data_IF_991441371906
#
_entry.id   IF_991441371906
#
_cell.length_a   1.000
_cell.length_b   1.000
_cell.length_c   1.000
_cell.angle_alpha   90.00
_cell.angle_beta   90.00
_cell.angle_gamma   90.00
#
_symmetry.space_group_name_H-M   'P 1'
#
loop_
_entity.id
_entity.type
_entity.pdbx_description
1 polymer ?
#
# COMPACT_ATOMS: atom_id res chain seq x y z
N UNK A 1 75.20 -15.85 17.73
CA UNK A 1 74.61 -14.83 17.16
C UNK A 1 73.46 -14.66 16.65
N UNK A 2 72.01 -14.19 17.14
CA UNK A 2 70.76 -14.21 16.82
C UNK A 2 70.46 -15.73 15.85
N UNK A 3 69.29 -15.76 17.07
CA UNK A 3 67.64 -15.70 17.15
C UNK A 3 67.12 -16.30 15.75
N UNK A 4 66.28 -16.93 15.65
CA UNK A 4 64.56 -16.87 15.52
C UNK A 4 64.12 -17.98 15.74
N UNK A 5 63.21 -18.12 16.83
CA UNK A 5 61.89 -18.83 17.47
C UNK A 5 60.90 -18.66 16.90
N UNK A 6 60.62 -19.60 15.74
CA UNK A 6 58.88 -19.67 15.17
C UNK A 6 58.30 -20.40 15.96
N UNK A 7 57.46 -19.48 16.89
CA UNK A 7 56.15 -20.32 17.39
C UNK A 7 54.70 -19.65 16.07
N UNK A 8 54.69 -20.95 16.19
CA UNK A 8 53.36 -21.25 15.07
C UNK A 8 52.18 -21.20 16.01
N UNK A 9 51.37 -19.85 16.20
CA UNK A 9 50.12 -19.24 16.73
C UNK A 9 49.40 -20.27 15.75
N UNK A 10 48.21 -21.38 16.44
CA UNK A 10 47.04 -21.68 15.82
C UNK A 10 46.07 -20.95 15.77
N UNK A 11 45.75 -19.69 15.56
CA UNK A 11 44.45 -18.74 15.16
C UNK A 11 43.15 -19.87 14.81
N UNK A 12 42.82 -19.93 15.63
CA UNK A 12 41.81 -20.62 15.56
C UNK A 12 40.60 -19.43 15.24
N UNK A 13 40.12 -19.38 14.01
CA UNK A 13 39.20 -18.60 13.48
C UNK A 13 37.64 -19.06 14.27
N UNK A 14 37.14 -18.47 15.10
CA UNK A 14 35.74 -18.62 15.10
C UNK A 14 34.85 -18.22 14.13
N UNK A 15 34.58 -19.38 13.47
CA UNK A 15 33.22 -18.72 12.81
C UNK A 15 32.04 -18.42 13.41
N UNK A 16 32.28 -17.32 14.31
CA UNK A 16 30.45 -16.63 14.29
C UNK A 16 29.51 -16.85 13.22
N UNK A 17 28.80 -18.04 13.21
CA UNK A 17 27.41 -18.15 12.05
C UNK A 17 26.85 -16.82 12.53
N UNK A 18 26.69 -15.46 12.60
CA UNK A 18 25.81 -14.66 13.05
C UNK A 18 24.53 -15.32 12.08
N UNK A 19 23.74 -16.18 12.98
CA UNK A 19 21.91 -16.86 12.80
C UNK A 19 21.61 -14.87 12.77
N UNK A 20 21.84 -14.01 11.83
CA UNK A 20 20.52 -13.37 11.98
C UNK A 20 19.02 -14.11 11.43
N UNK A 21 18.65 -13.52 12.77
CA UNK A 21 17.50 -14.12 12.52
C UNK A 21 16.52 -13.32 11.54
N UNK A 22 16.19 -13.48 10.84
CA UNK A 22 15.36 -12.23 9.91
C UNK A 22 14.12 -12.57 10.24
N UNK A 23 13.08 -11.53 11.21
CA UNK A 23 12.08 -11.63 11.89
C UNK A 23 10.93 -11.91 10.61
N UNK A 24 10.32 -13.21 11.30
CA UNK A 24 9.66 -13.63 10.10
C UNK A 24 8.34 -12.84 9.72
N UNK A 25 8.45 -12.41 8.77
CA UNK A 25 7.33 -11.31 8.15
C UNK A 25 6.69 -12.58 7.46
N UNK A 26 5.16 -11.62 7.53
CA UNK A 26 4.33 -11.93 6.28
C UNK A 26 3.53 -11.29 5.86
N UNK A 27 3.24 -11.48 4.62
CA UNK A 27 2.56 -10.55 3.86
C UNK A 27 1.44 -11.26 3.83
N UNK A 28 -0.15 -9.84 3.49
CA UNK A 28 -1.39 -10.83 3.54
C UNK A 28 -1.76 -10.09 2.43
N UNK A 29 -2.80 -10.63 1.51
CA UNK A 29 -2.95 -10.16 0.44
C UNK A 29 -4.83 -10.60 0.07
N UNK A 30 -5.43 -9.82 -0.19
CA UNK A 30 -7.19 -9.90 0.10
C UNK A 30 -6.88 -10.28 -1.83
N UNK A 31 -7.71 -11.22 -1.80
CA UNK A 31 -8.15 -11.76 -3.08
C UNK A 31 -10.08 -11.69 -3.45
N UNK A 32 -9.89 -10.89 -4.00
CA UNK A 32 -11.48 -10.58 -4.49
C UNK A 32 -12.39 -11.45 -4.67
N UNK A 33 -11.80 -12.16 -5.79
CA UNK A 33 -12.67 -13.05 -6.32
C UNK A 33 -12.63 -14.65 -5.71
N UNK A 34 -12.07 -14.89 -4.13
CA UNK A 34 -11.71 -16.33 -3.55
C UNK A 34 -12.51 -15.72 -2.54
N UNK A 35 -12.99 -14.18 -2.13
CA UNK A 35 -13.18 -14.35 -0.70
C UNK A 35 -12.65 -14.50 0.22
N UNK A 36 -11.26 -14.45 0.67
CA UNK A 36 -10.11 -14.74 1.13
C UNK A 36 -8.57 -14.34 1.32
N UNK A 37 -7.99 -13.91 2.38
CA UNK A 37 -6.64 -13.72 2.30
C UNK A 37 -5.21 -14.33 2.18
N UNK A 38 -4.75 -14.34 1.26
CA UNK A 38 -3.23 -15.26 1.46
C UNK A 38 -2.42 -15.03 2.25
N UNK A 39 -1.75 -15.99 2.76
CA UNK A 39 -1.04 -15.29 4.21
C UNK A 39 0.71 -16.36 3.32
N UNK A 40 1.64 -15.24 3.18
CA UNK A 40 2.57 -15.33 2.98
C UNK A 40 4.19 -15.13 3.58
N UNK A 41 4.76 -16.65 3.66
CA UNK A 41 5.93 -16.30 4.47
C UNK A 41 7.02 -15.70 3.25
N UNK A 42 7.64 -14.57 4.17
CA UNK A 42 8.66 -13.96 3.44
C UNK A 42 9.98 -14.30 3.28
N UNK A 43 9.73 -15.15 3.77
CA UNK A 43 11.59 -16.23 4.52
C UNK A 43 11.97 -17.08 3.70
N UNK A 44 10.11 -17.86 3.65
CA UNK A 44 10.18 -19.11 2.54
C UNK A 44 9.96 -18.82 1.51
N UNK A 45 9.47 -17.32 0.92
CA UNK A 45 8.56 -17.25 -0.10
C UNK A 45 7.58 -17.63 -1.00
N UNK A 46 7.03 -18.19 0.17
CA UNK A 46 5.24 -19.12 -0.52
C UNK A 46 4.17 -18.94 0.32
N UNK A 47 3.22 -19.03 0.01
CA UNK A 47 1.52 -19.03 0.24
C UNK A 47 1.95 -20.34 1.62
N UNK A 48 1.41 -19.76 2.93
CA UNK A 48 1.04 -20.77 3.92
C UNK A 48 -0.13 -21.36 4.66
N UNK A 49 -1.13 -20.42 4.12
CA UNK A 49 -2.15 -20.45 4.80
C UNK A 49 -3.44 -19.42 3.61
N UNK A 50 -4.41 -19.75 4.25
CA UNK A 50 -5.71 -18.72 3.75
C UNK A 50 -6.65 -18.37 4.73
N UNK A 51 -7.03 -16.92 5.42
CA UNK A 51 -8.11 -16.90 6.04
C UNK A 51 -9.02 -16.47 5.43
N UNK A 52 -10.01 -16.93 5.67
CA UNK A 52 -11.44 -16.55 5.01
C UNK A 52 -12.18 -15.44 5.58
N UNK A 53 -12.71 -14.28 4.80
CA UNK A 53 -13.35 -13.05 4.85
C UNK A 53 -14.64 -13.30 3.99
N UNK A 54 -15.08 -11.95 4.38
CA UNK A 54 -16.61 -11.48 3.44
C UNK A 54 -16.13 -11.11 2.26
N UNK A 55 -17.72 -10.85 1.25
CA UNK A 55 -17.21 -10.69 0.11
C UNK A 55 -16.43 -9.61 -0.73
N UNK A 56 -15.78 -10.16 -1.88
CA UNK A 56 -15.35 -8.83 -2.51
C UNK A 56 -13.86 -8.16 -1.66
N UNK A 57 -12.77 -8.90 -0.95
CA UNK A 57 -11.93 -8.17 -0.14
C UNK A 57 -11.25 -7.42 -0.78
N UNK A 58 -10.76 -6.00 -0.50
CA UNK A 58 -10.18 -5.43 -0.94
C UNK A 58 -9.14 -4.66 0.31
N UNK A 59 -9.35 -3.46 0.22
CA UNK A 59 -8.45 -2.38 1.24
C UNK A 59 -7.94 -3.27 2.35
N UNK A 60 -6.65 -3.03 2.65
CA UNK A 60 -6.81 -4.21 3.99
C UNK A 60 -5.41 -3.68 4.68
N UNK A 61 -5.42 -2.91 5.99
CA UNK A 61 -4.39 -2.41 6.45
C UNK A 61 -4.13 -3.10 8.14
N UNK A 62 -3.10 -2.29 8.60
CA UNK A 62 -3.08 -3.16 9.93
C UNK A 62 -3.15 -2.30 11.03
N UNK A 63 -3.57 -2.17 12.88
CA UNK A 63 -3.60 -1.50 13.38
C UNK A 63 -1.59 -1.29 13.68
N UNK A 64 -1.89 -0.40 14.76
CA UNK A 64 -0.32 0.20 15.50
C UNK A 64 0.85 -1.06 15.45
N UNK A 65 0.62 -1.97 16.27
CA UNK A 65 0.52 -3.14 16.94
C UNK A 65 1.08 -4.71 16.09
N UNK A 66 -0.27 -4.23 14.87
CA UNK A 66 0.02 -5.43 14.08
C UNK A 66 -0.69 -6.63 14.33
N UNK A 67 -1.50 -6.67 15.36
CA UNK A 67 -1.96 -7.98 15.51
C UNK A 67 -3.38 -7.79 15.11
N UNK A 68 -3.80 -6.97 14.92
CA UNK A 68 -5.32 -6.79 14.21
C UNK A 68 -5.06 -6.57 12.46
N UNK A 69 -5.75 -6.92 11.92
CA UNK A 69 -5.99 -6.38 9.89
C UNK A 69 -7.75 -5.49 10.00
N UNK A 70 -8.22 -4.79 9.63
CA UNK A 70 -9.11 -4.30 8.88
C UNK A 70 -9.37 -4.49 7.72
N UNK A 71 -10.20 -4.89 7.32
CA UNK A 71 -10.26 -5.83 5.95
C UNK A 71 -11.76 -4.65 5.29
N UNK A 72 -11.64 -3.98 4.06
CA UNK A 72 -13.07 -3.92 3.16
C UNK A 72 -13.36 -5.00 2.68
N UNK A 73 -14.53 -5.46 3.22
CA UNK A 73 -15.17 -6.61 2.47
C UNK A 73 -16.60 -6.39 1.69
N UNK A 74 -15.84 -5.62 0.55
CA UNK A 74 -16.99 -4.47 -0.01
C UNK A 74 -18.35 -4.91 -0.24
N UNK A 75 -18.67 -5.65 -0.93
CA UNK A 75 -19.46 -6.51 -1.38
C UNK A 75 -20.98 -7.30 -0.44
N UNK A 76 -19.83 -6.82 0.91
CA UNK A 76 -20.62 -7.12 2.42
C UNK A 76 -20.84 -5.49 3.09
N UNK A 77 -20.48 -4.70 2.49
CA UNK A 77 -21.10 -3.45 2.80
C UNK A 77 -20.33 -3.35 4.36
N UNK A 78 -19.51 -3.76 4.82
CA UNK A 78 -18.73 -3.86 5.86
C UNK A 78 -17.04 -3.87 5.87
N UNK A 79 -16.68 -3.15 7.25
CA UNK A 79 -14.95 -3.65 6.87
C UNK A 79 -14.69 -4.68 8.60
N UNK A 80 -14.50 -5.63 8.20
CA UNK A 80 -14.33 -6.89 8.90
C UNK A 80 -12.56 -6.72 9.77
N UNK A 81 -12.75 -7.10 11.45
CA UNK A 81 -11.77 -6.72 12.06
C UNK A 81 -10.94 -8.53 12.17
N UNK A 82 -9.93 -8.77 11.61
CA UNK A 82 -9.17 -10.21 11.63
C UNK A 82 -8.39 -9.94 12.72
N UNK A 83 -8.28 -11.15 13.77
CA UNK A 83 -7.25 -10.72 14.65
C UNK A 83 -6.17 -12.27 13.83
N UNK A 84 -4.96 -11.57 14.16
CA UNK A 84 -3.85 -11.97 13.15
C UNK A 84 -3.14 -12.89 14.15
N UNK A 85 -3.35 -13.18 14.79
CA UNK A 85 -2.79 -14.55 15.92
C UNK A 85 -3.97 -15.47 16.17
N UNK A 86 -4.89 -15.33 15.98
CA UNK A 86 -5.97 -16.59 16.08
C UNK A 86 -6.66 -16.61 14.49
N UNK A 87 -6.42 -15.79 13.53
CA UNK A 87 -6.45 -16.15 12.56
C UNK A 87 -8.42 -15.86 11.87
N UNK A 88 -9.08 -15.18 13.15
CA UNK A 88 -10.55 -15.16 13.25
C UNK A 88 -10.97 -13.59 12.89
N UNK A 89 -12.53 -13.70 12.69
CA UNK A 89 -12.55 -12.18 12.40
C UNK A 89 -13.99 -12.09 14.10
N UNK A 90 -13.01 -11.33 14.62
CA UNK A 90 -13.54 -10.89 15.93
C UNK A 90 -14.44 -9.97 16.42
N UNK A 91 -14.40 -9.21 15.05
CA UNK A 91 -15.94 -7.84 14.66
C UNK A 91 -15.84 -7.33 13.60
N UNK A 92 -16.76 -6.35 13.19
CA UNK A 92 -17.06 -5.70 12.30
C UNK A 92 -16.89 -4.08 12.51
N UNK A 93 -16.78 -3.35 11.69
CA UNK A 93 -16.97 -1.68 11.78
C UNK A 93 -18.26 -1.33 10.39
N UNK A 94 -19.30 -0.72 11.25
CA UNK A 94 -19.82 0.09 10.18
C UNK A 94 -19.54 0.48 9.28
N UNK A 95 -19.60 0.64 7.35
CA UNK A 95 -19.26 1.39 6.36
C UNK A 95 -20.84 1.63 5.66
N UNK A 96 -20.45 2.58 4.73
CA UNK A 96 -21.79 2.64 3.78
C UNK A 96 -21.64 1.23 2.51
N UNK A 97 -21.94 1.54 1.19
CA UNK A 97 -22.45 0.88 0.35
C UNK A 97 -20.72 0.95 -0.31
N UNK A 98 -20.46 -0.37 -0.55
CA UNK A 98 -19.16 -0.77 -1.48
C UNK A 98 -17.80 0.18 -0.73
N UNK A 99 -17.44 -0.34 0.27
CA UNK A 99 -16.23 0.02 1.05
C UNK A 99 -14.62 -0.61 0.27
N UNK A 100 -14.32 0.58 -0.88
CA UNK A 100 -13.10 0.41 -1.18
C UNK A 100 -11.50 0.33 -0.52
N UNK A 101 -11.18 1.44 -0.26
CA UNK A 101 -10.15 1.30 1.18
C UNK A 101 -10.61 2.07 2.71
N UNK A 102 -9.69 1.61 3.33
CA UNK A 102 -9.66 2.36 4.90
C UNK A 102 -7.97 2.92 5.12
N UNK A 103 -8.20 4.03 6.22
CA UNK A 103 -7.16 4.05 6.53
C UNK A 103 -7.15 4.62 7.87
N UNK A 104 -6.05 4.17 8.65
CA UNK A 104 -5.98 4.67 10.05
C UNK A 104 -5.50 5.52 10.78
N UNK A 105 -6.24 6.11 11.30
CA UNK A 105 -5.68 7.65 11.64
C UNK A 105 -4.70 7.46 12.69
N UNK A 106 -3.12 8.67 12.82
CA UNK A 106 -2.25 8.05 13.81
C UNK A 106 -2.66 8.00 15.34
N UNK A 107 -3.53 8.40 15.58
CA UNK A 107 -3.99 7.98 17.19
C UNK A 107 -4.09 6.85 17.14
N UNK A 108 -4.28 5.78 16.39
CA UNK A 108 -5.03 4.31 16.57
C UNK A 108 -6.26 3.99 16.64
N UNK A 109 -7.78 5.08 16.73
CA UNK A 109 -8.95 5.15 17.01
C UNK A 109 -9.99 5.06 16.42
N UNK A 110 -9.29 5.81 14.93
CA UNK A 110 -10.58 6.58 14.20
C UNK A 110 -10.02 6.13 12.85
N UNK A 111 -10.73 5.33 11.97
CA UNK A 111 -10.68 4.65 10.83
C UNK A 111 -11.67 5.51 9.82
N UNK A 112 -10.91 5.79 8.72
CA UNK A 112 -11.77 6.43 7.48
C UNK A 112 -11.97 5.23 6.59
N UNK A 113 -13.05 5.65 5.57
CA UNK A 113 -13.35 4.39 4.88
C UNK A 113 -14.02 5.45 3.41
N UNK A 114 -13.96 4.72 2.90
CA UNK A 114 -14.33 5.69 0.82
C UNK A 114 -15.17 4.44 0.73
N UNK A 115 -16.78 5.07 0.58
CA UNK A 115 -17.83 4.23 0.49
C UNK A 115 -18.40 4.44 -1.29
N UNK A 116 -17.70 4.00 -2.17
CA UNK A 116 -17.70 4.08 -3.77
C UNK A 116 -19.01 4.71 -4.59
N UNK A 117 -20.24 3.68 -3.77
CA UNK A 117 -21.45 3.86 -4.46
C UNK A 117 -22.09 4.93 -3.42
N UNK A 118 -21.67 5.38 -2.75
CA UNK A 118 -22.00 6.51 -1.94
C UNK A 118 -21.62 7.60 -2.04
N UNK A 119 -20.73 8.36 -2.57
CA UNK A 119 -19.69 9.42 -2.80
C UNK A 119 -19.77 9.95 -1.50
N UNK A 120 -19.49 9.20 -0.47
CA UNK A 120 -18.63 9.66 0.87
C UNK A 120 -18.08 8.79 1.42
N UNK A 121 -17.38 9.89 2.32
CA UNK A 121 -16.36 9.33 3.15
C UNK A 121 -16.92 8.66 4.87
N UNK A 122 -16.66 7.95 5.04
CA UNK A 122 -17.12 7.67 6.67
C UNK A 122 -16.00 7.93 7.47
N UNK A 123 -16.31 8.47 8.62
CA UNK A 123 -15.60 8.37 9.99
C UNK A 123 -15.91 7.61 10.63
N UNK A 124 -14.90 6.55 11.34
CA UNK A 124 -15.64 5.28 12.17
C UNK A 124 -14.75 5.69 13.55
N UNK A 125 -15.40 5.47 14.86
CA UNK A 125 -14.75 5.37 15.85
C UNK A 125 -14.51 3.66 16.33
N UNK A 126 -13.35 3.15 16.25
CA UNK A 126 -13.02 1.83 16.33
C UNK A 126 -13.26 0.95 17.77
N UNK A 127 -13.64 2.12 18.45
CA UNK A 127 -13.89 1.27 20.48
C UNK A 127 -15.14 1.38 20.86
N UNK A 128 -15.91 1.91 20.11
CA UNK A 128 -17.23 1.83 20.34
C UNK A 128 -18.00 1.58 18.67
N UNK A 129 -17.66 0.98 17.73
CA UNK A 129 -17.98 1.05 16.08
C UNK A 129 -18.63 1.72 16.21
N UNK A 130 -19.12 2.59 15.82
CA UNK A 130 -19.78 3.71 16.04
C UNK A 130 -19.30 4.63 14.09
N UNK A 131 -20.16 4.69 13.78
CA UNK A 131 -19.92 6.04 12.59
C UNK A 131 -20.24 7.39 13.67
N UNK A 132 -18.82 8.05 13.46
CA UNK A 132 -18.64 9.45 13.88
C UNK A 132 -19.23 10.50 13.22
N UNK A 133 -19.43 10.76 11.76
CA UNK A 133 -19.95 11.35 10.92
C UNK A 133 -19.38 10.75 9.46
N UNK A 134 -20.14 11.26 8.42
CA UNK A 134 -20.32 11.17 7.24
C UNK A 134 -20.07 12.45 6.19
N UNK A 135 -19.35 12.54 5.08
CA UNK A 135 -18.78 13.68 4.85
C UNK A 135 -19.06 13.23 3.36
N UNK A 136 -19.59 14.51 2.59
CA UNK A 136 -19.90 14.24 1.14
C UNK A 136 -18.69 14.70 0.35
N UNK A 137 -17.95 13.71 -0.60
CA UNK A 137 -16.98 13.77 -1.85
C UNK A 137 -17.81 14.22 -2.83
N UNK A 138 -16.72 13.55 -4.04
CA UNK A 138 -16.92 13.38 -5.21
C UNK A 138 -17.82 12.11 -5.72
N UNK A 139 -18.28 11.57 -7.02
CA UNK A 139 -18.41 9.99 -7.43
C UNK A 139 -17.29 9.49 -7.13
N UNK A 140 -17.65 8.32 -6.89
CA UNK A 140 -16.70 6.90 -6.93
C UNK A 140 -15.95 7.08 -6.05
N UNK A 141 -15.41 7.65 -4.60
CA UNK A 141 -14.26 8.13 -4.00
C UNK A 141 -13.70 6.33 -3.76
N UNK A 142 -12.57 6.24 -3.85
CA UNK A 142 -11.49 4.78 -3.37
C UNK A 142 -10.68 5.37 -2.68
N UNK A 143 -9.44 5.97 -3.01
CA UNK A 143 -8.13 6.42 -2.49
C UNK A 143 -8.44 7.07 -1.42
N UNK A 144 -7.96 6.88 -0.70
CA UNK A 144 -7.60 7.45 1.24
C UNK A 144 -6.24 7.54 1.51
N UNK A 145 -5.92 8.85 2.11
CA UNK A 145 -4.49 8.92 2.79
C UNK A 145 -4.87 9.83 3.91
N UNK A 146 -4.43 9.42 5.43
CA UNK A 146 -4.22 10.31 6.27
C UNK A 146 -2.73 11.03 6.39
N UNK A 147 -2.68 12.49 6.80
CA UNK A 147 -1.41 13.11 6.60
C UNK A 147 -0.89 12.04 8.09
N UNK A 148 0.99 12.20 8.03
CA UNK A 148 1.50 11.86 9.58
C UNK A 148 0.91 12.14 10.88
N UNK A 149 0.66 13.41 10.13
CA UNK A 149 0.68 14.55 11.61
C UNK A 149 -1.02 13.97 12.33
N UNK A 150 -1.73 13.29 11.56
CA UNK A 150 -3.09 13.36 11.68
C UNK A 150 -4.06 14.30 11.43
N UNK A 151 -3.75 15.65 10.82
CA UNK A 151 -4.55 16.62 10.76
C UNK A 151 -5.63 16.70 9.71
N UNK A 152 -5.31 15.98 8.38
CA UNK A 152 -5.19 16.51 7.02
C UNK A 152 -6.01 14.48 6.85
N UNK A 153 -7.22 14.33 6.29
CA UNK A 153 -7.38 12.90 5.00
C UNK A 153 -8.03 13.42 3.93
N UNK A 154 -7.62 12.73 2.91
CA UNK A 154 -7.55 13.29 2.08
C UNK A 154 -8.39 11.95 1.11
N UNK A 155 -9.42 12.11 0.23
CA UNK A 155 -10.02 11.07 -0.73
C UNK A 155 -10.27 11.77 -2.15
N UNK A 156 -9.57 10.62 -3.05
CA UNK A 156 -9.45 10.57 -4.53
C UNK A 156 -11.04 10.03 -5.00
N UNK A 157 -11.90 11.21 -6.05
CA UNK A 157 -13.16 10.49 -6.21
C UNK A 157 -12.79 10.46 -8.15
N UNK A 158 -13.02 8.78 -8.28
CA UNK A 158 -12.25 8.49 -9.67
C UNK A 158 -13.39 9.41 -10.12
N UNK A 159 -14.47 9.73 -10.80
CA UNK A 159 -15.16 10.16 -11.88
C UNK A 159 -15.56 11.48 -11.76
N UNK A 160 -15.28 12.17 -10.49
CA UNK A 160 -14.92 13.44 -10.80
C UNK A 160 -13.67 14.28 -10.95
N UNK A 161 -12.43 13.18 -10.91
CA UNK A 161 -11.19 13.66 -11.03
C UNK A 161 -10.97 14.84 -9.62
N UNK A 162 -11.16 14.47 -8.74
CA UNK A 162 -10.32 15.57 -7.73
C UNK A 162 -9.73 14.87 -6.58
N UNK A 163 -8.87 15.14 -5.56
CA UNK A 163 -8.95 14.87 -4.56
C UNK A 163 -9.23 15.94 -3.42
N UNK A 164 -10.36 15.18 -2.53
CA UNK A 164 -10.89 16.14 -1.61
C UNK A 164 -10.43 16.30 -0.17
N UNK A 165 -10.18 17.33 0.20
CA UNK A 165 -8.83 17.81 1.72
C UNK A 165 -9.71 17.84 2.74
N UNK A 166 -9.77 17.21 3.81
CA UNK A 166 -10.56 17.21 5.20
C UNK A 166 -9.74 17.51 5.92
N UNK A 167 -10.10 18.26 6.99
CA UNK A 167 -9.52 18.47 8.23
C UNK A 167 -10.26 17.62 9.11
N UNK A 168 -9.37 16.67 9.57
CA UNK A 168 -9.66 15.51 10.43
C UNK A 168 -10.23 15.95 12.34
N UNK A 169 -10.23 17.12 12.63
CA UNK A 169 -11.10 17.82 13.61
C UNK A 169 -12.71 18.32 13.47
N UNK A 170 -12.45 19.20 12.30
CA UNK A 170 -13.57 20.01 11.78
C UNK A 170 -14.58 19.05 11.64
N UNK A 171 -14.12 17.88 10.64
CA UNK A 171 -14.71 17.34 8.98
C UNK A 171 -15.40 17.88 8.14
N UNK A 172 -14.25 19.31 8.04
CA UNK A 172 -15.08 19.68 6.64
C UNK A 172 -13.98 19.57 5.77
N UNK A 173 -14.45 19.60 4.51
CA UNK A 173 -13.54 19.67 3.34
C UNK A 173 -13.32 21.38 2.88
N UNK A 174 -12.22 21.27 3.31
CA UNK A 174 -11.61 23.08 2.96
C UNK A 174 -10.83 23.11 2.07
N UNK A 175 -10.57 22.09 0.92
CA UNK A 175 -9.99 22.13 -0.46
C UNK A 175 -10.28 21.26 -1.56
N UNK A 176 -10.59 21.06 -2.69
CA UNK A 176 -10.49 20.69 -4.03
C UNK A 176 -9.29 20.80 -4.80
N UNK A 177 -8.35 19.47 -5.12
CA UNK A 177 -7.46 19.93 -6.20
C UNK A 177 -7.71 18.84 -7.26
N UNK A 178 -8.18 19.66 -8.73
CA UNK A 178 -8.60 18.91 -9.89
C UNK A 178 -6.88 18.03 -10.04
N UNK A 179 -7.30 16.67 -10.68
CA UNK A 179 -5.97 15.86 -10.95
C UNK A 179 -6.46 15.14 -12.30
N UNK A 180 -5.44 14.50 -12.62
CA UNK A 180 -5.77 13.49 -14.12
C UNK A 180 -7.21 12.56 -13.46
N UNK A 181 -7.50 12.35 -15.46
CA UNK A 181 -8.57 11.06 -14.90
C UNK A 181 -8.93 9.83 -14.02
N UNK A 182 -9.96 9.54 -13.21
CA UNK A 182 -9.94 8.46 -12.48
C UNK A 182 -8.60 7.98 -11.60
N UNK A 183 -8.63 9.12 -10.68
CA UNK A 183 -7.56 9.36 -9.71
C UNK A 183 -8.04 8.16 -8.92
N UNK A 184 -6.91 7.29 -8.15
CA UNK A 184 -6.55 5.56 -7.41
C UNK A 184 -6.22 5.86 -6.05
N UNK A 185 -4.60 6.32 -5.83
CA UNK A 185 -3.97 6.29 -4.87
C UNK A 185 -3.95 7.60 -4.40
N UNK A 186 -3.66 7.96 -3.08
CA UNK A 186 -2.94 8.73 -2.56
C UNK A 186 -2.12 8.46 -1.64
N UNK A 187 -1.16 9.10 -1.29
CA UNK A 187 0.33 9.22 -0.22
C UNK A 187 0.82 10.13 -0.25
N UNK A 188 0.86 10.91 1.59
CA UNK A 188 1.34 11.40 2.06
C UNK A 188 2.62 11.51 2.36
N UNK A 189 3.96 12.17 1.96
CA UNK A 189 5.28 11.81 2.23
C UNK A 189 5.31 12.01 4.04
N UNK A 190 6.34 11.85 4.81
CA UNK A 190 6.87 11.64 5.73
C UNK A 190 6.74 13.04 6.67
N UNK A 191 7.45 13.97 5.96
CA UNK A 191 7.28 15.13 6.51
C UNK A 191 5.88 15.73 6.00
N UNK A 192 4.81 15.64 6.13
CA UNK A 192 3.62 15.78 5.53
C UNK A 192 3.84 16.97 4.50
N UNK A 193 4.91 17.37 3.77
CA UNK A 193 4.71 18.71 2.54
C UNK A 193 4.52 18.18 1.46
N UNK A 194 4.33 17.14 0.79
CA UNK A 194 3.57 16.41 -0.18
C UNK A 194 2.46 15.47 -0.47
N UNK A 195 1.68 15.61 -1.17
CA UNK A 195 0.93 14.49 -1.61
C UNK A 195 1.31 14.19 -2.50
N UNK A 196 1.36 12.76 -2.56
CA UNK A 196 1.69 12.07 -4.03
C UNK A 196 -0.03 11.14 -4.67
N UNK A 197 -0.45 11.45 -5.61
CA UNK A 197 -1.61 11.37 -6.35
C UNK A 197 -1.40 10.26 -7.72
N UNK A 198 -2.14 9.33 -7.70
CA UNK A 198 -1.76 8.36 -9.05
C UNK A 198 -3.44 8.93 -9.81
N UNK A 199 -3.46 9.05 -11.08
CA UNK A 199 -5.19 8.91 -11.90
C UNK A 199 -4.65 8.10 -12.88
N UNK A 200 -5.60 7.06 -13.03
CA UNK A 200 -5.63 6.18 -13.70
C UNK A 200 -5.13 6.15 -15.28
N UNK A 201 -6.80 6.26 -15.68
CA UNK A 201 -7.06 6.78 -17.10
C UNK A 201 -6.26 8.11 -17.42
N UNK A 202 -5.75 8.64 -16.83
CA UNK A 202 -5.30 9.86 -16.85
C UNK A 202 -3.47 9.65 -17.42
N UNK A 203 -2.91 8.17 -16.81
CA UNK A 203 -1.52 8.11 -16.95
C UNK A 203 -0.63 8.64 -16.73
N UNK A 204 -0.81 9.41 -15.40
CA UNK A 204 0.07 9.97 -14.93
C UNK A 204 -0.03 9.85 -13.15
N UNK A 205 0.68 10.59 -12.50
CA UNK A 205 0.94 10.81 -11.38
C UNK A 205 1.65 11.98 -10.91
N UNK A 206 0.87 12.76 -9.82
CA UNK A 206 1.16 14.45 -9.57
C UNK A 206 1.60 14.74 -8.28
N UNK A 207 2.44 14.86 -7.88
CA UNK A 207 3.05 15.62 -6.87
C UNK A 207 2.30 17.13 -6.41
N UNK A 208 1.59 17.06 -5.27
CA UNK A 208 0.62 18.33 -4.61
C UNK A 208 1.68 18.98 -3.27
N UNK A 209 1.77 19.89 -3.24
CA UNK A 209 2.05 20.53 -1.67
C UNK A 209 0.90 20.72 -1.51
N UNK A 210 0.97 20.41 0.08
CA UNK A 210 0.03 19.91 1.50
C UNK A 210 -0.34 21.67 1.83
N UNK A 211 0.80 22.49 1.90
CA UNK A 211 0.44 23.81 1.99
C UNK A 211 -0.36 24.80 1.86
N UNK A 212 -0.07 24.44 0.06
CA UNK A 212 -1.20 25.27 -1.27
C UNK A 212 -1.82 24.43 -2.09
N UNK A 213 -2.19 23.16 -1.92
CA UNK A 213 -2.91 21.85 -2.69
C UNK A 213 -2.70 22.26 -4.14
N UNK A 214 -1.49 22.91 -4.17
CA UNK A 214 -1.23 23.30 -5.56
C UNK A 214 -0.25 22.14 -6.64
N UNK A 215 -0.49 21.50 -7.72
CA UNK A 215 0.42 20.45 -8.25
C UNK A 215 1.46 21.03 -8.35
N UNK A 216 2.87 21.00 -7.87
CA UNK A 216 3.87 20.82 -8.24
C UNK A 216 4.94 20.20 -8.61
N UNK A 217 4.63 19.04 -9.66
CA UNK A 217 5.09 18.12 -10.34
C UNK A 217 4.19 17.06 -10.67
N UNK A 218 4.42 16.90 -12.18
CA UNK A 218 3.43 15.39 -12.80
C UNK A 218 5.10 14.55 -13.33
N UNK A 219 4.26 13.28 -13.09
CA UNK A 219 5.20 12.62 -13.96
C UNK A 219 3.84 11.70 -14.90
N UNK A 220 4.33 11.51 -16.34
CA UNK A 220 4.35 10.35 -17.44
C UNK A 220 4.81 9.43 -17.51
N UNK A 221 4.20 8.31 -17.99
CA UNK A 221 5.16 7.06 -17.76
C UNK A 221 5.20 6.65 -19.66
N UNK A 222 6.49 5.86 -20.37
CA UNK A 222 6.54 5.58 -21.58
C UNK A 222 7.45 4.62 -21.10
N UNK A 223 6.49 2.99 -21.60
CA UNK A 223 6.75 2.01 -21.86
C UNK A 223 6.97 1.39 -23.45
N UNK A 224 8.40 1.29 -23.57
CA UNK A 224 8.47 1.12 -24.86
C UNK A 224 7.44 -0.26 -25.82
N UNK A 225 7.18 -0.24 -26.52
CA UNK A 225 5.79 -1.01 -27.33
C UNK A 225 4.86 -1.43 -26.49
N UNK A 226 4.57 -0.62 -25.36
CA UNK A 226 3.05 -0.87 -25.05
C UNK A 226 2.64 0.73 -25.32
N UNK A 227 0.86 0.77 -25.96
CA UNK A 227 0.17 1.58 -25.82
C UNK A 227 0.24 2.70 -24.66
N UNK A 228 0.33 4.06 -24.88
CA UNK A 228 0.26 4.62 -23.35
C UNK A 228 -1.29 4.74 -23.08
N UNK A 229 -2.11 4.18 -23.38
CA UNK A 229 -3.65 4.23 -22.81
C UNK A 229 -3.59 2.83 -21.63
N UNK A 230 -2.51 2.11 -21.85
CA UNK A 230 -2.25 0.65 -20.80
C UNK A 230 -1.39 1.16 -19.94
N UNK A 231 -0.90 2.28 -20.20
CA UNK A 231 0.11 2.52 -19.24
C UNK A 231 -0.84 3.35 -17.93
N UNK A 232 -1.11 2.97 -17.14
CA UNK A 232 -2.41 3.37 -16.17
C UNK A 232 -1.99 3.00 -14.92
N UNK A 233 -1.06 4.81 -13.93
CA UNK A 233 -0.44 4.21 -12.55
C UNK A 233 -1.99 4.01 -11.64
N UNK A 234 -1.85 3.43 -10.50
CA UNK A 234 -2.39 2.55 -9.37
C UNK A 234 -1.53 2.87 -7.95
N UNK A 235 -1.61 2.07 -7.41
CA UNK A 235 -0.72 2.17 -6.08
C UNK A 235 0.86 2.96 -6.00
N UNK A 236 1.23 3.26 -5.25
CA UNK A 236 2.42 4.04 -4.97
C UNK A 236 2.94 3.69 -3.67
N UNK A 237 4.11 3.85 -3.74
CA UNK A 237 5.10 3.80 -2.25
C UNK A 237 6.37 4.24 -2.40
N UNK A 238 6.54 4.89 -1.71
CA UNK A 238 7.59 5.44 -0.69
C UNK A 238 8.82 5.22 -0.01
N UNK A 239 9.73 4.71 -0.24
CA UNK A 239 10.91 4.51 0.77
C UNK A 239 11.09 5.88 1.74
N UNK A 240 11.52 5.00 2.90
CA UNK A 240 11.66 5.77 4.08
C UNK A 240 13.38 6.81 3.70
N UNK A 241 14.08 6.55 3.43
CA UNK A 241 15.54 7.09 2.87
C UNK A 241 14.83 8.31 2.31
N UNK A 242 13.92 8.43 1.39
CA UNK A 242 13.75 9.62 0.51
C UNK A 242 14.48 9.35 -1.16
N UNK A 243 14.73 7.88 -1.51
CA UNK A 243 15.51 7.56 -2.47
C UNK A 243 14.44 7.10 -3.72
N UNK A 244 13.70 6.35 -3.12
CA UNK A 244 12.66 6.11 -4.49
C UNK A 244 11.43 6.13 -4.36
N UNK A 245 10.47 6.41 -5.07
CA UNK A 245 9.52 6.41 -5.49
C UNK A 245 8.89 4.85 -6.11
N UNK A 246 8.12 3.96 -6.00
CA UNK A 246 7.44 3.53 -7.07
C UNK A 246 6.09 2.90 -7.16
N UNK A 247 5.86 2.84 -8.61
CA UNK A 247 4.20 2.98 -9.19
C UNK A 247 4.28 1.94 -9.79
N UNK A 248 3.21 1.29 -9.94
CA UNK A 248 2.46 0.06 -10.07
C UNK A 248 1.60 1.24 -11.23
N UNK A 249 1.76 0.29 -12.55
CA UNK A 249 0.83 0.38 -13.74
C UNK A 249 0.72 -0.45 -14.26
N UNK A 250 -0.78 -0.48 -14.45
CA UNK A 250 -1.45 -1.50 -13.41
C UNK A 250 -1.65 -2.58 -15.27
N UNK A 251 -2.66 -2.42 -16.23
CA UNK A 251 -2.58 -3.10 -17.54
C UNK A 251 -0.95 -3.18 -18.15
N UNK A 252 -0.11 -2.15 -17.39
CA UNK A 252 1.34 -2.33 -18.70
C UNK A 252 1.77 -3.33 -17.96
N UNK A 253 1.17 -3.79 -16.76
CA UNK A 253 2.12 -5.39 -16.11
C UNK A 253 3.68 -4.70 -15.90
N UNK A 254 3.76 -3.26 -15.29
CA UNK A 254 5.16 -2.90 -14.89
C UNK A 254 5.36 -2.24 -13.47
N UNK A 255 5.98 -2.25 -13.11
CA UNK A 255 6.16 -0.91 -11.59
C UNK A 255 7.58 -0.13 -11.94
N UNK A 256 6.72 1.61 -11.98
CA UNK A 256 7.82 2.55 -12.40
C UNK A 256 8.53 2.75 -11.36
N UNK A 257 9.47 2.79 -11.24
CA UNK A 257 11.11 3.29 -10.70
C UNK A 257 11.12 4.78 -10.48
N UNK A 258 11.02 5.67 -9.74
CA UNK A 258 11.04 6.86 -10.11
C UNK A 258 12.52 7.06 -8.87
N UNK A 259 13.82 8.10 -9.00
CA UNK A 259 14.51 8.57 -8.17
C UNK A 259 13.82 10.00 -7.86
N UNK A 260 14.02 10.22 -6.13
CA UNK A 260 12.88 11.45 -5.62
C UNK A 260 14.14 12.47 -5.33
N UNK A 261 15.53 12.25 -5.54
CA UNK A 261 16.15 13.31 -5.55
C UNK A 261 16.33 13.92 -6.86
N UNK A 262 16.34 12.99 -8.03
CA UNK A 262 16.44 14.09 -9.26
C UNK A 262 15.17 14.29 -9.84
N UNK A 263 14.08 13.39 -9.32
CA UNK A 263 12.47 13.08 -10.04
C UNK A 263 12.30 12.56 -11.19
N UNK A 264 13.24 11.98 -11.54
CA UNK A 264 13.40 11.16 -12.57
C UNK A 264 12.46 9.69 -12.74
N UNK A 265 12.79 9.23 -13.65
CA UNK A 265 11.95 7.97 -14.05
C UNK A 265 13.60 6.83 -14.63
N UNK A 266 13.52 6.23 -13.47
CA UNK A 266 15.11 5.10 -13.49
C UNK A 266 14.78 3.96 -14.16
N UNK A 267 13.41 3.02 -14.06
CA UNK A 267 13.41 2.02 -14.45
C UNK A 267 12.26 1.37 -14.59
N UNK A 268 11.64 0.47 -15.21
CA UNK A 268 10.56 0.10 -15.52
C UNK A 268 10.69 -1.42 -15.17
N UNK A 269 10.08 -2.21 -14.38
CA UNK A 269 10.39 -3.19 -13.67
C UNK A 269 8.94 -4.31 -14.17
N UNK A 270 8.77 -5.26 -15.09
CA UNK A 270 8.01 -6.44 -15.30
C UNK A 270 7.50 -7.33 -14.07
N UNK A 271 6.27 -6.70 -14.15
CA UNK A 271 5.35 -8.08 -13.03
C UNK A 271 4.27 -8.60 -13.62
N UNK A 272 3.69 -9.75 -12.61
CA UNK A 272 2.18 -10.09 -13.50
C UNK A 272 1.70 -9.46 -13.85
N UNK A 273 0.28 -9.81 -14.35
CA UNK A 273 -0.79 -9.32 -15.38
C UNK A 273 -1.44 -8.78 -14.26
N UNK A 274 -1.56 -7.23 -14.70
CA UNK A 274 -2.49 -6.15 -14.06
C UNK A 274 -1.90 -6.15 -12.50
N UNK A 275 -1.29 -5.30 -11.98
CA UNK A 275 -0.47 -5.13 -10.96
C UNK A 275 -1.52 -4.17 -10.27
N UNK A 276 -1.52 -3.60 -9.23
CA UNK A 276 -2.42 -2.92 -8.57
C UNK A 276 -1.70 -2.50 -7.20
N UNK A 277 -1.80 -2.95 -5.94
CA UNK A 277 -1.13 -2.18 -5.02
C UNK A 277 0.35 -2.94 -4.27
N UNK A 278 0.95 -2.00 -3.96
CA UNK A 278 2.44 -2.23 -3.43
C UNK A 278 2.80 -2.21 -2.04
N UNK A 279 3.23 -2.94 -1.28
CA UNK A 279 3.69 -2.99 0.36
C UNK A 279 5.47 -3.29 0.11
N UNK A 280 6.33 -2.55 0.97
CA UNK A 280 7.29 -2.78 1.26
C UNK A 280 7.53 -3.91 2.66
N UNK A 281 8.74 -4.22 2.85
CA UNK A 281 8.97 -5.48 4.16
C UNK A 281 9.28 -4.38 5.19
N UNK A 282 9.57 -4.57 6.10
CA UNK A 282 10.00 -3.82 7.23
C UNK A 282 11.19 -2.96 7.01
N UNK A 283 12.38 -3.38 6.50
CA UNK A 283 13.42 -2.85 6.56
C UNK A 283 13.89 -2.54 4.83
N UNK A 284 12.62 -2.52 4.15
CA UNK A 284 12.46 -1.62 3.02
C UNK A 284 13.37 -2.76 1.43
N UNK A 285 13.90 -3.46 2.03
CA UNK A 285 14.86 -4.38 0.90
C UNK A 285 13.78 -4.61 0.52
N UNK A 286 12.83 -5.48 0.32
CA UNK A 286 11.61 -5.66 -0.87
C UNK A 286 10.73 -5.20 -0.52
N UNK A 287 9.66 -5.29 -1.65
CA UNK A 287 8.97 -4.66 -2.15
C UNK A 287 7.77 -5.74 -2.43
N UNK A 288 6.43 -6.01 -2.31
CA UNK A 288 5.59 -6.59 -3.11
C UNK A 288 4.59 -6.09 -3.51
N UNK A 289 3.83 -6.05 -4.89
CA UNK A 289 2.62 -6.08 -5.28
C UNK A 289 1.95 -7.10 -5.96
N UNK A 290 0.62 -6.51 -5.81
CA UNK A 290 -0.04 -7.59 -6.46
C UNK A 290 -0.64 -8.19 -7.64
N UNK A 291 -1.17 -8.59 -8.33
CA UNK A 291 -1.27 -8.94 -9.83
C UNK A 291 -2.80 -9.66 -10.12
N UNK A 292 -3.75 -8.47 -10.36
CA UNK A 292 -5.14 -9.51 -10.10
C UNK A 292 -5.14 -10.68 -11.13
N UNK A 293 -4.62 -10.29 -12.57
CA UNK A 293 -5.44 -10.95 -13.72
C UNK A 293 -4.70 -12.11 -13.86
N UNK A 294 -3.48 -12.11 -12.69
CA UNK A 294 -2.13 -12.92 -13.22
C UNK A 294 -2.91 -14.28 -11.66
N UNK A 295 -3.54 -13.65 -10.71
CA UNK A 295 -3.44 -14.25 -9.65
C UNK A 295 -1.88 -14.71 -9.00
N UNK A 296 -1.51 -13.39 -8.43
CA UNK A 296 0.31 -13.68 -7.67
C UNK A 296 0.39 -12.39 -7.66
N UNK A 297 1.52 -12.17 -6.78
CA UNK A 297 2.15 -11.55 -5.95
C UNK A 297 3.75 -11.48 -6.76
N UNK A 298 3.98 -9.88 -7.32
CA UNK A 298 5.21 -9.70 -7.41
C UNK A 298 6.36 -9.54 -6.23
N UNK A 299 7.60 -9.87 -6.21
CA UNK A 299 8.81 -9.57 -5.12
C UNK A 299 9.62 -8.59 -5.51
N UNK A 300 9.71 -7.68 -5.53
CA UNK A 300 11.30 -6.78 -6.04
C UNK A 300 12.29 -6.60 -4.90
N UNK A 301 13.26 -7.02 -5.38
CA UNK A 301 14.48 -6.48 -4.47
C UNK A 301 14.92 -5.02 -4.66
N UNK A 302 14.65 -4.24 -3.75
CA UNK A 302 14.60 -2.51 -3.70
C UNK A 302 16.27 -2.16 -4.04
N UNK A 303 17.17 -3.00 -3.43
CA UNK A 303 18.48 -1.86 -3.93
C UNK A 303 18.79 -2.85 -5.14
N UNK A 304 18.88 -3.73 -5.49
CA UNK A 304 19.28 -4.58 -6.96
C UNK A 304 18.28 -3.92 -8.14
N UNK A 305 16.85 -3.06 -7.77
CA UNK A 305 15.92 -2.71 -8.75
C UNK A 305 15.65 -4.04 -9.89
N UNK A 306 14.91 -5.33 -8.74
CA UNK A 306 14.54 -6.31 -9.82
C UNK A 306 13.51 -7.27 -9.23
N UNK A 307 12.60 -7.94 -10.02
CA UNK A 307 11.81 -8.79 -10.06
C UNK A 307 12.57 -9.86 -9.68
N UNK A 308 12.48 -10.42 -8.54
CA UNK A 308 12.65 -11.89 -7.97
C UNK A 308 12.31 -13.08 -7.69
N UNK A 309 11.28 -13.25 -7.84
CA UNK A 309 9.89 -14.08 -7.91
C UNK A 309 8.72 -13.64 -8.12
N UNK A 310 7.85 -14.74 -8.14
CA UNK A 310 6.34 -14.30 -8.44
C UNK A 310 5.89 -15.84 -7.78
N UNK A 311 4.60 -15.56 -6.64
CA UNK A 311 4.27 -16.13 -5.63
C UNK A 311 2.89 -16.73 -6.33
N UNK A 312 2.21 -17.51 -6.57
CA UNK A 312 0.82 -17.97 -6.56
C UNK A 312 -0.39 -17.48 -5.51
N UNK A 313 -0.94 -16.95 -5.34
CA UNK A 313 -2.19 -16.58 -4.48
C UNK A 313 -3.53 -17.02 -4.98
N UNK A 314 -4.37 -16.59 -4.11
CA UNK A 314 -5.98 -15.99 -4.97
C UNK A 314 -6.28 -15.76 -5.58
N UNK A 315 -7.31 -15.36 -6.47
CA UNK A 315 -8.12 -15.36 -7.61
C UNK A 315 -8.30 -13.54 -7.49
N UNK A 316 -7.62 -12.54 -8.54
CA UNK A 316 -8.07 -10.63 -8.55
C UNK A 316 -7.14 -10.83 -7.11
N UNK A 317 -6.11 -10.93 -6.72
CA UNK A 317 -5.75 -10.17 -5.72
C UNK A 317 -5.23 -8.44 -5.76
N UNK A 318 -5.84 -8.09 -4.79
CA UNK A 318 -5.80 -6.64 -4.40
C UNK A 318 -4.96 -5.69 -3.58
N UNK A 319 -5.33 -6.21 -2.30
CA UNK A 319 -4.58 -5.26 -1.55
C UNK A 319 -3.45 -6.41 -0.62
N UNK A 320 -2.77 -5.52 -0.18
CA UNK A 320 -1.43 -6.27 0.44
C UNK A 320 -1.06 -5.58 1.40
N UNK A 321 -0.43 -5.97 2.66
CA UNK A 321 -0.06 -5.37 4.32
C UNK A 321 1.24 -6.81 4.58
N UNK A 322 2.58 -5.83 4.73
CA UNK A 322 3.14 -6.49 5.45
C UNK A 322 3.34 -6.71 7.28
N UNK A 323 3.15 -7.99 8.04
CA UNK A 323 3.00 -8.04 9.15
C UNK A 323 4.52 -8.90 9.97
N UNK A 324 5.23 -7.56 10.47
CA UNK A 324 6.55 -8.51 11.00
C UNK A 324 6.36 -8.95 12.46
N UNK A 325 6.79 -9.86 12.89
CA UNK A 325 5.90 -10.91 13.84
C UNK A 325 7.18 -10.34 15.46
N UNK A 326 6.63 -10.30 16.12
CA UNK A 326 7.68 -10.33 17.60
C UNK A 326 8.73 -11.12 17.82
#
# INVERSE_FOLDING_TARGET
MKHILLLKLLSLALLFNINVSYANEYAYVTNEKDDNISVIDLGQNKVIRTIDVGQRPRGIILNKDQSLAYVCASDSDRIQIVDLNTEQIIGELPSGEDPETVVLHPNGKIIYTANEDDALLTVINIEDASVTTQIDVGVEPEGLAVSPNGKIVVVTSETTNMVHWINTETHENFANTLVGSRPRSALFTKDNKYLWVSSEIGGMVVIIDVATQNIVKEFTFHIKGIHRDRVQPVGIELTEDGRYAFIALGPANHVAVIDRKTMSIEKYLLVGRRVWQLAFNHDESQLITTNGISGDVSLIDVNALKVTKSIKVGRYPWGVVIRQMP
#
